data_IF_673471824508
#
_entry.id   IF_673471824508
#
_cell.length_a   1.000
_cell.length_b   1.000
_cell.length_c   1.000
_cell.angle_alpha   90.00
_cell.angle_beta   90.00
_cell.angle_gamma   90.00
#
_symmetry.space_group_name_H-M   'P 1'
#
loop_
_entity.id
_entity.type
_entity.pdbx_description
1 polymer ?
#
# COMPACT_ATOMS: atom_id res chain seq x y z
N UNK A 1 -45.32 61.69 45.41
CA UNK A 1 -44.70 62.24 44.60
C UNK A 1 -43.49 62.44 44.59
N UNK A 2 -42.44 61.72 44.71
CA UNK A 2 -40.81 62.34 44.27
C UNK A 2 -39.98 60.79 44.26
N UNK A 3 -39.32 60.83 43.16
CA UNK A 3 -39.01 60.20 42.47
C UNK A 3 -38.03 58.88 42.99
N UNK A 4 -37.83 57.45 42.35
CA UNK A 4 -37.01 57.06 42.59
C UNK A 4 -36.03 56.90 41.38
N UNK A 5 -34.74 57.35 41.88
CA UNK A 5 -33.49 56.94 41.33
C UNK A 5 -33.01 55.83 41.32
N UNK A 6 -32.74 55.01 40.48
CA UNK A 6 -31.99 53.62 40.35
C UNK A 6 -30.66 54.23 39.29
N UNK A 7 -29.55 54.46 40.18
CA UNK A 7 -28.30 54.22 39.13
C UNK A 7 -27.46 53.33 39.35
N UNK A 8 -27.94 52.41 38.23
CA UNK A 8 -27.04 51.38 38.24
C UNK A 8 -25.73 51.59 37.00
N UNK A 9 -25.17 52.15 37.91
CA UNK A 9 -23.57 51.95 37.17
C UNK A 9 -22.92 50.84 37.32
N UNK A 10 -22.86 50.43 36.54
CA UNK A 10 -22.14 49.18 35.69
C UNK A 10 -21.02 49.90 35.56
N UNK A 11 -19.73 49.63 36.40
CA UNK A 11 -18.33 50.11 36.28
C UNK A 11 -17.82 49.23 35.61
N UNK A 12 -17.00 49.65 34.03
CA UNK A 12 -16.52 48.80 33.36
C UNK A 12 -15.37 48.87 34.25
N UNK A 13 -15.02 47.91 35.31
CA UNK A 13 -13.41 47.74 35.53
C UNK A 13 -13.00 47.37 34.31
N UNK A 14 -12.04 48.23 33.78
CA UNK A 14 -11.03 48.09 32.80
C UNK A 14 -9.91 46.62 33.17
N UNK A 15 -9.96 45.71 32.50
CA UNK A 15 -9.29 44.43 32.68
C UNK A 15 -7.74 45.27 33.18
N UNK A 16 -7.74 45.17 34.46
CA UNK A 16 -6.11 45.59 34.99
C UNK A 16 -5.90 43.93 35.09
N UNK A 17 -4.61 44.23 34.31
CA UNK A 17 -3.69 43.18 34.30
C UNK A 17 -2.05 43.19 33.90
N UNK A 18 -1.42 42.90 34.52
CA UNK A 18 0.10 43.14 34.38
C UNK A 18 0.90 43.02 33.57
N UNK A 19 -0.10 42.65 32.63
CA UNK A 19 -0.13 42.15 30.67
C UNK A 19 -0.14 43.53 29.94
N UNK A 20 1.16 43.24 28.55
CA UNK A 20 1.57 44.51 27.96
C UNK A 20 0.53 43.67 26.75
N UNK A 21 -0.47 43.83 26.33
CA UNK A 21 -1.40 43.69 25.16
C UNK A 21 -1.23 44.58 24.22
N UNK A 22 -0.67 44.85 22.97
CA UNK A 22 -0.72 45.69 21.93
C UNK A 22 -2.01 44.84 20.95
N UNK A 23 -2.30 45.43 19.52
CA UNK A 23 -2.68 44.96 18.51
C UNK A 23 -4.10 45.89 17.75
N UNK A 24 -4.37 45.73 16.85
CA UNK A 24 -5.72 45.79 16.46
C UNK A 24 -6.83 45.10 15.96
N UNK A 25 -7.82 45.67 16.28
CA UNK A 25 -9.79 44.62 15.74
C UNK A 25 -10.08 45.57 15.05
N UNK A 26 -10.32 45.27 13.69
CA UNK A 26 -11.38 45.98 12.71
C UNK A 26 -12.63 45.05 12.97
N UNK A 27 -13.22 45.58 12.74
CA UNK A 27 -14.81 44.99 12.22
C UNK A 27 -15.77 45.70 11.55
N UNK A 28 -17.10 45.66 10.90
CA UNK A 28 -17.59 46.38 10.08
C UNK A 28 -18.66 48.27 10.66
N UNK A 29 -18.52 48.58 10.31
CA UNK A 29 -19.12 50.02 10.88
C UNK A 29 -20.56 49.94 11.66
N UNK A 30 -21.54 49.07 10.56
CA UNK A 30 -22.99 48.88 11.36
C UNK A 30 -22.96 47.90 12.26
N UNK A 31 -21.67 47.36 12.76
CA UNK A 31 -21.74 46.04 13.68
C UNK A 31 -20.99 46.94 14.74
N UNK A 32 -20.11 48.10 14.54
CA UNK A 32 -19.40 48.42 15.66
C UNK A 32 -20.37 49.09 16.83
N UNK A 33 -21.45 50.03 16.93
CA UNK A 33 -22.22 50.15 17.94
C UNK A 33 -22.62 48.98 18.98
N UNK A 34 -22.56 47.86 18.64
CA UNK A 34 -23.19 47.02 19.25
C UNK A 34 -21.60 45.98 19.45
N UNK A 35 -20.95 46.37 18.97
CA UNK A 35 -19.91 45.23 19.92
C UNK A 35 -19.66 43.79 18.81
N UNK A 36 -21.07 43.84 18.49
CA UNK A 36 -21.45 42.13 17.76
C UNK A 36 -21.00 42.38 16.38
N UNK A 37 -20.49 41.17 16.11
CA UNK A 37 -20.49 41.35 14.73
C UNK A 37 -18.50 40.21 14.68
N UNK A 38 -18.86 40.07 13.12
CA UNK A 38 -17.35 39.61 12.48
C UNK A 38 -16.36 40.78 12.49
N UNK A 39 -15.00 39.97 13.20
CA UNK A 39 -14.29 40.72 13.29
C UNK A 39 -12.69 40.28 12.48
N UNK A 40 -12.04 40.87 12.43
CA UNK A 40 -10.46 40.57 12.37
C UNK A 40 -9.34 41.01 13.38
N UNK A 41 -8.25 40.36 13.76
CA UNK A 41 -7.93 40.72 15.17
C UNK A 41 -6.43 40.72 14.27
N UNK A 42 -5.40 41.27 15.27
CA UNK A 42 -3.79 40.82 15.68
C UNK A 42 -3.70 41.43 16.66
N UNK A 43 -3.15 40.39 17.80
CA UNK A 43 -2.61 40.82 18.89
C UNK A 43 -1.14 40.27 19.43
N UNK A 44 -0.40 41.24 20.05
CA UNK A 44 1.12 41.20 20.47
C UNK A 44 0.74 41.50 21.88
N UNK A 45 1.02 39.92 22.78
CA UNK A 45 1.08 39.64 23.81
C UNK A 45 3.18 39.55 24.33
N UNK A 46 3.08 40.79 24.92
CA UNK A 46 4.57 40.92 25.42
C UNK A 46 4.65 40.73 26.86
N UNK A 47 3.59 40.02 27.62
CA UNK A 47 3.84 39.56 28.72
C UNK A 47 5.03 39.04 29.19
N UNK A 48 5.82 38.91 30.25
CA UNK A 48 6.71 38.63 30.54
C UNK A 48 6.81 36.93 30.90
N UNK A 49 7.83 36.08 30.12
CA UNK A 49 8.08 34.69 29.57
C UNK A 49 6.54 33.95 28.83
N UNK A 50 6.01 34.84 28.45
CA UNK A 50 4.57 34.37 27.65
C UNK A 50 4.10 35.41 26.69
N UNK A 51 5.23 35.19 25.88
CA UNK A 51 5.09 36.07 24.34
C UNK A 51 4.61 35.76 23.67
N UNK A 52 3.20 36.21 22.83
CA UNK A 52 2.76 35.40 21.85
C UNK A 52 2.19 36.32 20.83
N UNK A 53 1.86 36.16 19.78
CA UNK A 53 1.26 36.39 18.46
C UNK A 53 0.36 36.13 17.75
N UNK A 54 -1.28 36.71 17.49
CA UNK A 54 -2.10 36.09 17.11
C UNK A 54 -2.50 36.55 15.79
N UNK A 55 -3.08 36.65 14.57
CA UNK A 55 -3.91 36.93 13.77
C UNK A 55 -4.66 36.13 13.74
N UNK A 56 -6.50 36.57 13.59
CA UNK A 56 -7.94 35.81 13.48
C UNK A 56 -8.50 36.69 12.78
N UNK A 57 -8.96 35.83 12.14
CA UNK A 57 -10.65 36.59 11.66
C UNK A 57 -11.50 35.33 12.23
N UNK A 58 -13.24 36.05 12.37
CA UNK A 58 -14.24 35.48 12.84
C UNK A 58 -14.84 33.74 11.66
N UNK A 59 -14.24 34.75 10.41
CA UNK A 59 -14.91 33.89 9.67
C UNK A 59 -14.30 32.84 9.53
N UNK A 60 -15.11 31.42 9.46
CA UNK A 60 -14.49 30.23 9.83
C UNK A 60 -13.93 30.08 10.85
N UNK A 61 -13.77 30.78 11.86
CA UNK A 61 -13.16 30.84 13.12
C UNK A 61 -11.45 30.31 12.43
N UNK A 62 -10.72 31.33 11.84
CA UNK A 62 -9.59 31.22 11.11
C UNK A 62 -8.28 32.45 11.91
N UNK A 63 -7.66 31.33 12.38
CA UNK A 63 -6.31 31.71 12.97
C UNK A 63 -5.13 31.14 12.96
N UNK A 64 -3.81 32.18 13.36
CA UNK A 64 -2.81 31.54 13.06
C UNK A 64 -2.12 32.49 14.52
N UNK A 65 -1.76 31.35 15.97
CA UNK A 65 -0.93 32.10 17.08
C UNK A 65 0.16 31.17 17.50
N UNK A 66 1.40 31.96 17.73
CA UNK A 66 2.28 31.66 18.06
C UNK A 66 2.66 32.15 19.69
N UNK A 67 3.97 31.46 20.36
CA UNK A 67 4.18 31.30 21.14
C UNK A 67 3.37 31.06 22.35
N UNK A 68 2.88 31.65 23.19
CA UNK A 68 2.39 31.15 24.81
C UNK A 68 0.53 31.00 23.67
N UNK A 69 -0.31 30.21 23.82
CA UNK A 69 -1.30 29.96 22.87
C UNK A 69 -1.96 29.95 24.51
N UNK A 70 -3.46 31.64 24.38
CA UNK A 70 -4.18 31.29 24.91
C UNK A 70 -5.53 31.02 24.71
N UNK A 71 -6.32 31.18 25.46
CA UNK A 71 -8.00 31.45 25.20
C UNK A 71 -7.87 33.15 25.59
N UNK A 72 -8.75 33.84 24.67
CA UNK A 72 -8.73 35.09 24.93
C UNK A 72 -10.56 35.74 24.17
N UNK A 73 -10.88 36.56 24.99
CA UNK A 73 -12.06 37.44 24.85
C UNK A 73 -12.03 38.70 24.79
N UNK A 74 -12.05 39.33 23.96
CA UNK A 74 -11.93 41.07 23.78
C UNK A 74 -10.13 41.03 24.04
N UNK A 75 -9.34 41.87 25.37
CA UNK A 75 -8.39 41.75 25.85
C UNK A 75 -8.17 41.20 27.26
N UNK A 76 -9.05 40.40 27.51
CA UNK A 76 -8.72 39.49 29.07
C UNK A 76 -8.54 38.19 27.97
N UNK A 77 -7.19 38.38 29.10
CA UNK A 77 -6.55 36.97 28.83
C UNK A 77 -7.07 35.84 29.86
N UNK A 78 -7.31 34.79 29.32
CA UNK A 78 -8.21 33.43 29.99
C UNK A 78 -6.89 31.84 29.94
N UNK A 79 -7.31 31.45 30.47
CA UNK A 79 -7.19 29.86 30.40
C UNK A 79 -5.42 29.52 29.18
N UNK A 80 -4.16 28.73 29.65
CA UNK A 80 -3.67 28.29 28.49
C UNK A 80 -3.96 27.33 27.39
N UNK A 81 -3.82 27.18 26.17
CA UNK A 81 -4.33 26.37 25.59
C UNK A 81 -3.16 25.32 24.69
N UNK A 82 -1.67 26.13 25.09
CA UNK A 82 -0.60 25.39 24.56
C UNK A 82 0.96 26.53 24.15
N UNK A 83 2.09 25.57 23.84
CA UNK A 83 2.83 26.77 23.35
C UNK A 83 3.24 26.32 22.50
N UNK A 84 3.95 27.13 21.01
CA UNK A 84 4.37 26.69 20.06
C UNK A 84 3.59 27.33 18.75
N UNK A 85 3.30 26.61 17.72
CA UNK A 85 2.20 27.50 16.94
C UNK A 85 0.83 26.60 16.23
N UNK A 86 -0.15 27.30 16.40
CA UNK A 86 -1.37 26.73 16.18
C UNK A 86 -2.02 27.44 14.50
N UNK A 87 -2.35 26.70 13.80
CA UNK A 87 -2.60 27.28 12.36
C UNK A 87 -4.15 26.37 12.15
N UNK A 88 -4.84 27.27 12.72
CA UNK A 88 -6.49 26.69 12.40
C UNK A 88 -7.20 27.61 11.25
N UNK A 89 -8.39 26.79 11.20
CA UNK A 89 -9.72 26.96 10.22
C UNK A 89 -10.51 25.81 10.63
N UNK A 90 -12.20 26.33 10.55
CA UNK A 90 -13.45 25.57 10.59
C UNK A 90 -13.59 24.95 9.18
N UNK A 91 -13.36 25.77 8.17
CA UNK A 91 -12.88 25.67 6.72
C UNK A 91 -11.91 24.92 5.95
N UNK A 92 -11.58 24.61 4.98
CA UNK A 92 -10.52 24.37 4.37
C UNK A 92 -9.10 24.98 4.13
N UNK A 93 -8.02 24.36 4.30
CA UNK A 93 -6.99 24.99 4.41
C UNK A 93 -6.19 23.98 3.27
N UNK A 94 -4.93 24.57 2.63
CA UNK A 94 -3.81 24.35 1.27
C UNK A 94 -2.92 24.96 1.70
N UNK A 95 -2.06 24.12 2.20
CA UNK A 95 -0.16 24.10 2.32
C UNK A 95 0.49 23.74 0.83
N UNK A 96 0.88 24.83 0.30
CA UNK A 96 1.07 24.41 -1.24
C UNK A 96 2.90 25.53 -0.82
N UNK A 97 3.69 24.51 -1.85
CA UNK A 97 5.21 25.07 -1.86
C UNK A 97 5.45 23.96 -3.39
N UNK A 98 5.76 25.40 -4.49
CA UNK A 98 6.19 24.84 -6.12
C UNK A 98 7.58 24.00 -5.93
N UNK A 99 8.47 24.39 -5.00
CA UNK A 99 9.58 24.00 -5.34
C UNK A 99 10.04 22.29 -3.97
N UNK A 100 9.41 22.40 -3.11
CA UNK A 100 9.15 20.97 -2.85
C UNK A 100 8.74 21.45 -0.57
N UNK A 101 8.42 20.47 0.00
CA UNK A 101 7.62 20.90 1.02
C UNK A 101 8.34 20.18 2.18
N UNK A 102 9.27 20.10 3.00
CA UNK A 102 9.82 19.74 4.16
C UNK A 102 9.15 19.91 5.63
N UNK A 103 8.14 18.71 5.98
CA UNK A 103 7.90 18.95 7.32
C UNK A 103 7.97 17.70 8.63
N UNK A 104 8.77 18.32 9.41
CA UNK A 104 9.99 18.18 10.53
C UNK A 104 10.01 17.94 11.70
N UNK A 105 9.84 17.01 12.46
CA UNK A 105 10.09 17.09 14.13
C UNK A 105 11.61 17.30 14.77
N UNK A 106 12.45 17.31 13.29
CA UNK A 106 14.25 17.56 13.85
C UNK A 106 13.97 18.96 14.25
N UNK A 107 14.88 19.32 15.76
CA UNK A 107 15.08 20.76 16.34
C UNK A 107 15.93 21.37 15.62
N UNK A 108 15.68 22.54 15.18
CA UNK A 108 17.47 23.17 14.93
C UNK A 108 17.27 24.07 15.45
N UNK A 109 17.92 24.34 16.84
CA UNK A 109 18.82 25.14 17.23
C UNK A 109 19.46 26.61 16.35
N UNK A 110 19.55 28.04 16.73
CA UNK A 110 20.02 28.61 16.49
C UNK A 110 19.06 30.04 15.95
N UNK A 111 17.77 29.78 15.82
CA UNK A 111 16.44 30.50 15.81
C UNK A 111 16.62 30.96 14.05
N UNK A 112 16.89 32.20 13.49
CA UNK A 112 17.06 32.78 12.46
C UNK A 112 18.31 32.87 11.53
N UNK A 113 19.06 32.08 12.54
CA UNK A 113 20.76 32.21 11.78
C UNK A 113 20.81 31.11 10.96
N UNK A 114 22.20 31.30 10.44
CA UNK A 114 22.63 29.61 9.00
C UNK A 114 22.82 28.57 9.58
N UNK A 115 22.74 28.14 11.12
CA UNK A 115 22.67 27.04 11.70
C UNK A 115 21.43 26.28 11.66
N UNK A 116 20.16 27.21 11.56
CA UNK A 116 18.51 26.72 11.50
C UNK A 116 18.26 26.99 10.00
N UNK A 117 18.54 26.29 8.94
CA UNK A 117 18.02 26.69 7.67
C UNK A 117 16.60 26.17 8.03
N UNK A 118 15.46 26.40 7.16
CA UNK A 118 14.68 25.73 7.23
C UNK A 118 14.11 24.56 6.23
N UNK A 119 15.12 24.41 5.11
CA UNK A 119 14.60 23.76 4.15
C UNK A 119 16.09 22.39 3.92
N UNK A 120 16.40 22.17 5.36
CA UNK A 120 18.12 21.74 5.24
C UNK A 120 17.26 19.98 5.62
N UNK A 121 18.08 19.26 4.86
CA UNK A 121 16.98 17.17 4.89
C UNK A 121 18.10 16.70 5.18
N UNK A 122 18.92 16.98 6.08
CA UNK A 122 20.51 15.88 6.29
C UNK A 122 20.10 14.86 7.12
N UNK A 123 19.11 15.26 7.90
CA UNK A 123 18.45 13.83 8.74
C UNK A 123 17.55 12.89 8.47
N UNK A 124 16.45 13.46 7.21
CA UNK A 124 15.92 12.57 5.98
C UNK A 124 17.14 11.79 5.14
N UNK A 125 17.75 12.89 4.53
CA UNK A 125 18.35 12.47 3.67
C UNK A 125 19.74 11.25 4.26
N UNK A 126 19.81 11.11 5.32
CA UNK A 126 20.44 10.10 6.33
C UNK A 126 20.07 9.01 6.11
N UNK A 127 18.71 9.24 6.95
CA UNK A 127 18.08 7.67 7.11
C UNK A 127 17.45 7.13 5.75
N UNK A 128 17.14 7.85 4.77
CA UNK A 128 16.58 7.65 3.21
C UNK A 128 17.53 6.98 3.11
N UNK A 129 19.08 6.98 2.86
CA UNK A 129 20.61 6.43 2.46
C UNK A 129 20.94 5.31 3.39
N UNK A 130 20.65 4.89 4.60
CA UNK A 130 20.22 3.93 4.85
C UNK A 130 19.72 3.15 4.62
N UNK A 131 18.27 3.39 4.14
CA UNK A 131 17.31 2.77 4.15
C UNK A 131 17.32 1.92 2.58
N UNK A 132 18.25 2.70 1.41
CA UNK A 132 18.33 2.42 0.34
C UNK A 132 19.52 1.61 0.10
N UNK A 133 20.49 1.63 1.20
CA UNK A 133 21.54 0.64 1.47
C UNK A 133 20.80 -0.90 1.54
N UNK A 134 19.69 -0.63 2.78
CA UNK A 134 19.37 -1.77 2.87
C UNK A 134 18.71 -2.49 2.15
N UNK A 135 18.04 -1.56 1.37
CA UNK A 135 16.69 -2.43 0.27
C UNK A 135 17.65 -3.12 -1.02
N UNK A 136 18.86 -2.31 -1.08
CA UNK A 136 19.97 -2.50 -2.10
C UNK A 136 20.42 -4.40 -1.83
N UNK A 137 20.80 -4.39 -0.25
CA UNK A 137 21.66 -5.24 0.38
C UNK A 137 20.51 -6.93 0.39
N UNK A 138 19.27 -6.73 0.36
CA UNK A 138 18.09 -7.56 0.26
C UNK A 138 18.10 -7.75 -0.87
N UNK A 139 18.21 -7.14 -1.89
CA UNK A 139 17.79 -7.28 -3.20
C UNK A 139 18.84 -8.34 -3.83
N UNK A 140 20.27 -7.67 -3.60
CA UNK A 140 20.99 -8.36 -4.09
C UNK A 140 21.76 -9.98 -3.40
N UNK A 141 20.77 -9.55 -1.97
CA UNK A 141 20.74 -11.43 -1.53
C UNK A 141 19.93 -12.34 -2.39
N UNK A 142 18.68 -11.46 -2.55
CA UNK A 142 17.30 -12.32 -3.41
C UNK A 142 17.92 -13.02 -4.79
N UNK A 143 19.00 -11.82 -5.38
CA UNK A 143 18.96 -12.64 -6.59
C UNK A 143 20.58 -13.50 -6.46
N UNK A 144 21.52 -13.32 -5.36
CA UNK A 144 22.12 -14.28 -5.41
C UNK A 144 21.94 -15.95 -4.78
N UNK A 145 20.79 -16.15 -4.34
CA UNK A 145 19.89 -16.95 -4.24
C UNK A 145 18.98 -17.44 -5.09
N UNK A 146 18.54 -16.81 -5.90
CA UNK A 146 17.93 -17.14 -7.27
C UNK A 146 16.22 -17.09 -7.04
N UNK A 147 15.75 -15.75 -6.20
CA UNK A 147 14.73 -15.58 -6.13
C UNK A 147 14.28 -14.22 -6.81
N UNK A 148 14.60 -13.94 -7.48
CA UNK A 148 14.42 -12.78 -8.89
C UNK A 148 13.05 -13.54 -9.30
N UNK A 149 12.07 -12.62 -10.15
CA UNK A 149 11.63 -12.82 -10.95
C UNK A 149 12.04 -12.59 -12.02
N UNK A 150 11.48 -13.60 -13.25
CA UNK A 150 12.28 -13.71 -14.44
C UNK A 150 11.99 -12.18 -15.51
N UNK A 151 13.73 -12.09 -15.77
CA UNK A 151 14.03 -10.51 -16.66
C UNK A 151 14.08 -9.34 -15.61
N UNK A 152 14.28 -10.02 -14.30
CA UNK A 152 14.65 -8.24 -13.17
C UNK A 152 15.95 -8.08 -13.57
N UNK A 153 15.90 -6.97 -13.50
CA UNK A 153 17.03 -6.10 -13.29
C UNK A 153 18.10 -6.44 -12.21
N UNK A 154 19.14 -5.53 -12.74
CA UNK A 154 20.29 -5.84 -11.56
C UNK A 154 19.64 -4.90 -10.35
N UNK A 155 19.98 -5.34 -8.95
CA UNK A 155 19.57 -4.38 -7.92
C UNK A 155 19.66 -3.09 -8.20
N UNK A 156 21.21 -2.51 -8.41
CA UNK A 156 21.16 -1.34 -9.01
C UNK A 156 20.61 -0.46 -9.98
N UNK A 157 20.10 -1.56 -10.67
CA UNK A 157 19.45 -0.79 -12.03
C UNK A 157 17.57 -1.12 -11.69
N UNK A 158 17.40 -1.61 -10.78
CA UNK A 158 15.47 -1.70 -10.08
C UNK A 158 15.35 -0.40 -10.09
N UNK A 159 13.98 0.01 -10.79
CA UNK A 159 13.50 1.34 -10.85
C UNK A 159 12.85 1.63 -9.37
N UNK A 160 12.84 0.94 -8.62
CA UNK A 160 12.24 1.47 -6.98
C UNK A 160 14.35 1.96 -6.12
N UNK A 161 15.18 1.12 -6.80
CA UNK A 161 16.06 1.56 -6.02
C UNK A 161 16.62 2.73 -7.34
N UNK A 162 16.85 3.36 -7.86
CA UNK A 162 16.82 4.61 -9.00
C UNK A 162 15.80 5.64 -8.42
N UNK A 163 14.66 5.29 -8.53
CA UNK A 163 13.83 6.39 -7.42
C UNK A 163 14.22 6.73 -6.24
N UNK A 164 14.48 5.98 -5.16
CA UNK A 164 15.31 6.24 -3.73
C UNK A 164 16.71 7.17 -4.00
N UNK A 165 17.79 6.61 -5.46
CA UNK A 165 18.67 7.55 -5.92
C UNK A 165 18.34 8.87 -6.14
N UNK A 166 17.06 9.11 -6.39
CA UNK A 166 16.78 10.63 -7.44
C UNK A 166 16.07 11.54 -5.94
N UNK A 167 15.54 10.60 -5.65
CA UNK A 167 15.06 11.40 -3.60
C UNK A 167 16.41 11.71 -3.08
N UNK A 168 17.78 11.00 -2.82
CA UNK A 168 18.51 11.36 -2.09
C UNK A 168 19.12 12.30 -3.15
N UNK A 169 19.28 12.41 -4.41
CA UNK A 169 19.98 13.85 -4.98
C UNK A 169 19.20 14.97 -4.81
N UNK A 170 17.84 15.13 -4.62
CA UNK A 170 16.92 15.90 -4.62
C UNK A 170 17.06 16.24 -3.37
N UNK A 171 17.42 15.49 -2.33
CA UNK A 171 17.17 15.76 -0.97
C UNK A 171 18.87 16.50 -0.70
N UNK A 172 19.78 16.67 -1.69
CA UNK A 172 21.21 17.14 -1.54
C UNK A 172 21.16 18.41 -2.05
N UNK A 173 20.58 18.98 -2.45
CA UNK A 173 20.47 20.19 -3.54
C UNK A 173 20.70 21.27 -2.59
N UNK A 174 21.44 22.31 -3.91
CA UNK A 174 22.07 23.47 -2.74
C UNK A 174 21.47 24.80 -3.81
N UNK A 175 20.56 26.04 -3.43
CA UNK A 175 21.20 26.78 -4.56
C UNK A 175 21.87 27.84 -3.93
N UNK A 176 22.85 28.06 -4.54
CA UNK A 176 24.18 29.14 -4.56
C UNK A 176 23.34 30.77 -4.01
N UNK A 177 24.54 31.28 -3.42
CA UNK A 177 23.77 32.79 -3.03
C UNK A 177 24.94 33.42 -2.87
N UNK A 178 25.13 34.72 -2.65
CA UNK A 178 26.29 35.52 -2.37
C UNK A 178 26.55 35.51 -0.98
N UNK A 179 25.48 34.49 -0.39
CA UNK A 179 25.97 34.58 1.59
C UNK A 179 26.24 32.96 1.70
N UNK A 180 26.65 32.62 0.75
CA UNK A 180 26.98 30.65 0.44
C UNK A 180 25.60 29.74 -0.05
N UNK A 181 25.60 28.64 0.22
CA UNK A 181 24.65 27.63 -0.53
C UNK A 181 23.86 27.32 0.88
N UNK A 182 22.53 27.27 -0.17
CA UNK A 182 21.56 27.29 0.87
C UNK A 182 20.28 26.23 0.66
N UNK A 183 20.03 24.92 1.83
CA UNK A 183 19.84 23.81 1.19
C UNK A 183 18.14 24.10 0.50
N UNK A 184 18.24 22.99 0.06
CA UNK A 184 16.54 22.77 -0.69
C UNK A 184 16.49 21.69 -1.20
N UNK A 185 15.31 20.97 -2.18
CA UNK A 185 14.95 20.11 -3.20
C UNK A 185 15.17 20.11 -4.34
N UNK A 186 15.99 19.60 -5.09
CA UNK A 186 16.08 19.75 -6.38
C UNK A 186 14.92 19.05 -7.25
N UNK A 187 13.45 18.53 -6.29
CA UNK A 187 12.41 18.52 -7.41
C UNK A 187 11.38 18.89 -6.09
N UNK A 188 10.01 18.98 -6.48
CA UNK A 188 9.11 19.61 -5.55
C UNK A 188 8.68 18.26 -4.80
N UNK A 189 9.34 17.75 -4.01
CA UNK A 189 9.22 16.31 -3.25
C UNK A 189 8.73 17.04 -1.73
N UNK A 190 7.59 16.10 -1.41
CA UNK A 190 7.40 16.23 -0.14
C UNK A 190 7.95 15.49 0.64
N UNK A 191 8.69 15.80 1.72
CA UNK A 191 9.51 14.80 2.82
C UNK A 191 9.54 15.07 3.77
N UNK A 192 8.41 13.73 4.66
CA UNK A 192 8.13 13.80 6.26
C UNK A 192 8.91 13.45 6.84
N UNK A 193 9.73 13.87 7.78
CA UNK A 193 10.76 13.16 8.72
C UNK A 193 10.23 13.38 10.18
N UNK A 194 10.89 12.24 11.45
CA UNK A 194 10.75 12.35 12.34
C UNK A 194 11.70 12.08 13.22
N UNK A 195 12.08 12.97 14.18
CA UNK A 195 12.63 12.49 15.61
C UNK A 195 12.67 10.95 16.04
N UNK A 196 11.48 10.75 16.03
CA UNK A 196 10.88 9.82 16.56
C UNK A 196 9.50 8.75 16.07
N UNK A 197 8.23 9.37 15.82
CA UNK A 197 7.43 8.39 15.34
C UNK A 197 6.53 9.28 14.26
N UNK A 198 5.98 8.50 13.05
CA UNK A 198 4.99 9.12 12.47
C UNK A 198 4.25 8.15 12.49
N UNK A 199 2.46 8.58 13.14
CA UNK A 199 1.40 8.16 12.82
C UNK A 199 0.35 8.79 11.98
N UNK A 200 -0.35 7.47 11.36
CA UNK A 200 -1.22 7.96 10.76
C UNK A 200 -2.61 6.96 10.94
N UNK A 201 -3.50 7.98 11.23
CA UNK A 201 -4.71 7.32 11.46
C UNK A 201 -6.02 8.08 11.04
N UNK A 202 -7.16 6.80 10.90
CA UNK A 202 -8.67 7.71 10.21
C UNK A 202 -9.38 6.33 10.78
N UNK A 203 -10.59 6.87 11.29
CA UNK A 203 -11.87 6.05 11.23
C UNK A 203 -12.57 5.38 10.50
N UNK A 204 -12.55 5.76 8.86
CA UNK A 204 -13.01 5.58 7.57
C UNK A 204 -11.71 5.01 6.92
N UNK A 205 -11.35 5.22 6.11
CA UNK A 205 -9.75 4.40 5.09
C UNK A 205 -8.71 5.23 4.87
N UNK A 206 -7.92 4.85 4.60
CA UNK A 206 -6.88 5.24 3.96
C UNK A 206 -6.10 4.86 2.86
N UNK A 207 -5.55 5.13 1.32
CA UNK A 207 -5.66 4.91 0.08
C UNK A 207 -4.05 5.40 -0.04
N UNK A 208 -2.98 4.35 -0.35
CA UNK A 208 -1.79 4.72 -0.75
C UNK A 208 -1.41 4.68 -1.97
N UNK A 209 -1.47 5.52 -2.95
CA UNK A 209 -1.21 5.04 -4.33
C UNK A 209 -0.32 5.66 -5.24
N UNK A 210 1.09 4.99 -5.51
CA UNK A 210 2.06 5.52 -6.34
C UNK A 210 1.99 4.83 -7.82
N UNK A 211 2.13 5.89 -8.55
CA UNK A 211 1.89 5.87 -10.14
C UNK A 211 3.17 4.24 -10.74
N UNK A 212 4.30 4.30 -9.94
CA UNK A 212 5.45 3.64 -10.30
C UNK A 212 5.70 2.61 -10.02
N UNK A 213 6.32 3.04 -8.33
CA UNK A 213 6.45 2.17 -7.31
C UNK A 213 6.33 2.41 -5.88
N UNK A 214 6.08 1.71 -4.90
CA UNK A 214 5.91 1.78 -3.52
C UNK A 214 6.82 0.77 -2.80
N UNK A 215 7.56 1.83 -1.96
CA UNK A 215 9.09 0.84 -1.42
C UNK A 215 8.57 1.03 -0.03
N UNK A 216 8.23 0.59 0.64
CA UNK A 216 8.28 0.30 2.28
C UNK A 216 9.63 -0.52 2.82
N UNK A 217 10.17 -0.10 3.44
CA UNK A 217 11.47 -0.68 4.10
C UNK A 217 11.47 -0.43 5.67
N UNK A 218 12.28 -1.34 6.63
CA UNK A 218 11.82 -1.40 7.81
C UNK A 218 13.66 -2.39 8.02
N UNK A 219 14.30 -1.55 9.38
CA UNK A 219 15.19 -2.31 10.05
C UNK A 219 15.61 -3.54 10.51
N UNK A 220 14.43 -3.12 11.04
CA UNK A 220 13.29 -4.71 11.75
C UNK A 220 12.28 -5.35 11.19
N UNK A 221 10.93 -5.19 12.10
CA UNK A 221 10.16 -6.11 11.57
C UNK A 221 8.92 -5.24 10.58
N UNK A 222 8.46 -5.41 10.33
CA UNK A 222 6.94 -5.07 9.42
C UNK A 222 5.88 -6.10 9.23
N UNK A 223 4.94 -5.24 10.29
CA UNK A 223 3.69 -5.92 10.59
C UNK A 223 2.50 -5.41 9.53
N UNK A 224 1.90 -6.44 8.89
CA UNK A 224 0.49 -6.24 7.92
C UNK A 224 -0.19 -7.25 8.31
N UNK A 225 -0.63 -6.24 9.57
CA UNK A 225 -2.60 -7.11 10.35
C UNK A 225 -3.95 -6.53 9.64
N UNK A 226 -4.72 -7.38 9.26
CA UNK A 226 -6.33 -6.92 8.78
C UNK A 226 -7.08 -8.36 9.72
N UNK A 227 -8.10 -7.60 10.02
CA UNK A 227 -9.11 -8.49 10.50
C UNK A 227 -9.90 -9.31 9.93
N UNK A 228 -10.04 -8.83 8.61
CA UNK A 228 -11.00 -9.94 7.38
C UNK A 228 -10.26 -10.34 6.71
N UNK A 229 -9.09 -9.63 5.82
CA UNK A 229 -8.47 -10.35 4.70
C UNK A 229 -7.22 -9.30 4.11
N UNK A 230 -6.09 -10.24 3.88
CA UNK A 230 -5.23 -9.49 2.87
C UNK A 230 -5.72 -10.05 1.22
N UNK A 231 -5.17 -9.04 0.25
CA UNK A 231 -5.88 -9.48 -0.69
C UNK A 231 -4.41 -8.99 -1.21
N UNK A 232 -3.64 -9.71 -2.42
CA UNK A 232 -2.85 -9.40 -3.56
C UNK A 232 -3.11 -9.65 -4.34
N UNK A 233 -3.43 -8.90 -5.52
CA UNK A 233 -3.30 -9.41 -6.97
C UNK A 233 -2.46 -8.26 -7.56
N UNK A 234 -1.77 -9.04 -8.07
CA UNK A 234 -0.31 -8.86 -8.84
C UNK A 234 -0.47 -9.42 -10.18
N UNK A 235 -0.19 -8.55 -11.40
CA UNK A 235 -0.09 -8.68 -12.13
C UNK A 235 1.21 -9.79 -13.29
N UNK A 236 2.56 -9.62 -12.96
CA UNK A 236 3.38 -10.04 -13.52
C UNK A 236 4.36 -11.36 -12.24
N UNK A 237 4.09 -10.61 -11.59
CA UNK A 237 4.19 -12.32 -9.96
C UNK A 237 4.64 -11.12 -9.20
N UNK A 238 5.08 -12.47 -7.38
CA UNK A 238 4.84 -12.66 -6.42
C UNK A 238 6.48 -13.16 -6.28
N UNK A 239 7.16 -12.12 -5.54
CA UNK A 239 8.38 -13.14 -5.15
C UNK A 239 8.33 -12.80 -3.88
N UNK A 240 8.55 -13.98 -2.65
CA UNK A 240 8.62 -14.36 -1.79
C UNK A 240 10.01 -14.63 -1.29
N UNK A 241 10.97 -14.39 -0.42
CA UNK A 241 12.32 -14.34 -0.19
C UNK A 241 12.53 -13.97 1.35
N UNK A 242 13.11 -14.90 1.86
CA UNK A 242 13.93 -14.61 3.18
C UNK A 242 15.27 -15.13 3.21
N UNK A 243 16.48 -14.75 3.54
CA UNK A 243 17.91 -15.00 4.03
C UNK A 243 17.82 -16.23 4.57
N UNK A 244 17.07 -16.50 5.63
CA UNK A 244 17.01 -17.45 6.93
C UNK A 244 18.03 -17.66 7.76
N UNK A 245 18.59 -16.27 8.00
CA UNK A 245 19.75 -16.79 8.86
C UNK A 245 19.51 -15.28 10.74
N UNK A 246 19.15 -16.22 11.50
CA UNK A 246 19.16 -15.78 12.67
C UNK A 246 20.49 -15.82 13.33
N UNK A 247 21.79 -15.37 12.60
CA UNK A 247 23.11 -15.35 12.81
C UNK A 247 23.39 -14.55 14.03
N UNK A 248 22.82 -13.34 14.65
CA UNK A 248 23.02 -12.95 15.40
C UNK A 248 23.52 -13.41 16.63
N UNK A 249 24.65 -14.01 16.55
CA UNK A 249 25.33 -14.31 17.92
C UNK A 249 25.74 -13.27 19.36
N UNK A 250 24.83 -12.20 18.67
CA UNK A 250 25.63 -10.93 19.65
C UNK A 250 24.19 -10.91 20.40
N UNK A 251 22.80 -11.36 20.19
CA UNK A 251 21.68 -11.08 20.64
C UNK A 251 20.67 -12.61 21.12
N UNK A 252 21.49 -13.12 22.12
CA UNK A 252 20.80 -14.71 22.34
C UNK A 252 20.07 -14.15 23.47
N UNK A 253 19.52 -12.89 23.66
CA UNK A 253 18.32 -12.98 24.63
C UNK A 253 17.42 -11.31 24.54
N UNK A 254 17.51 -10.69 22.94
CA UNK A 254 16.97 -9.67 22.58
C UNK A 254 16.18 -9.99 21.53
N UNK A 255 16.00 -10.94 20.63
CA UNK A 255 14.78 -11.31 19.84
C UNK A 255 14.27 -12.61 20.19
N UNK A 256 12.48 -12.75 20.46
CA UNK A 256 12.34 -13.81 21.18
C UNK A 256 11.94 -14.89 19.86
N UNK A 257 12.03 -14.58 18.91
CA UNK A 257 11.73 -15.61 17.66
C UNK A 257 13.25 -16.09 17.18
N UNK A 258 13.81 -17.13 17.35
CA UNK A 258 14.89 -17.63 16.76
C UNK A 258 15.31 -18.84 15.23
N UNK A 259 13.26 -19.17 15.36
CA UNK A 259 13.45 -19.40 14.28
C UNK A 259 13.23 -18.76 12.85
N UNK A 260 14.02 -18.85 11.62
CA UNK A 260 14.18 -18.71 10.30
C UNK A 260 13.37 -19.26 9.42
N UNK A 261 12.43 -18.76 8.50
CA UNK A 261 12.03 -19.49 7.41
C UNK A 261 10.91 -18.74 6.75
N UNK A 262 10.29 -19.23 6.03
CA UNK A 262 9.02 -18.84 5.68
C UNK A 262 7.99 -20.33 6.61
N UNK A 263 7.04 -19.54 6.94
CA UNK A 263 5.49 -20.45 7.96
C UNK A 263 4.30 -19.48 6.94
N UNK A 264 3.67 -20.74 6.43
CA UNK A 264 2.08 -20.31 5.97
C UNK A 264 1.37 -21.50 5.90
N UNK A 265 0.38 -20.75 7.37
CA UNK A 265 -0.47 -21.66 8.24
C UNK A 265 -1.56 -21.21 8.15
N UNK A 266 -2.79 -21.71 7.76
CA UNK A 266 -4.08 -21.48 8.04
C UNK A 266 -4.70 -22.19 9.25
N UNK A 267 -5.15 -21.49 10.53
CA UNK A 267 -5.50 -22.20 11.79
C UNK A 267 -6.78 -22.89 12.08
N UNK A 268 -7.60 -22.82 10.52
CA UNK A 268 -8.97 -23.17 10.29
C UNK A 268 -9.10 -22.57 8.77
N UNK A 269 -9.98 -23.59 8.11
CA UNK A 269 -10.25 -23.44 6.28
C UNK A 269 -9.22 -23.93 5.86
N UNK A 270 -9.14 -24.18 4.67
CA UNK A 270 -7.93 -24.42 3.53
C UNK A 270 -7.19 -23.67 3.19
N UNK A 271 -6.02 -24.68 3.16
CA UNK A 271 -4.59 -24.36 2.14
C UNK A 271 -4.85 -24.26 0.78
N UNK A 272 -4.85 -23.37 -0.14
CA UNK A 272 -4.93 -23.76 -1.71
C UNK A 272 -3.82 -23.34 -2.37
N UNK A 273 -2.69 -24.30 -2.95
CA UNK A 273 -2.12 -23.92 -3.51
C UNK A 273 -2.37 -24.20 -4.92
N UNK A 274 -1.92 -23.51 -6.08
CA UNK A 274 -2.17 -23.88 -7.63
C UNK A 274 -1.60 -23.48 -8.41
N UNK A 275 -0.59 -24.03 -9.46
CA UNK A 275 -0.33 -23.21 -10.67
C UNK A 275 -1.17 -23.85 -12.12
N UNK A 276 -2.41 -22.71 -12.34
CA UNK A 276 -3.48 -22.95 -13.21
C UNK A 276 -2.84 -23.16 -14.53
N UNK A 277 -1.69 -22.71 -14.95
CA UNK A 277 -0.83 -23.00 -16.46
C UNK A 277 0.32 -23.17 -16.66
N UNK A 278 0.89 -23.37 -15.39
CA UNK A 278 2.33 -24.04 -15.58
C UNK A 278 2.87 -24.88 -14.24
N UNK A 279 3.98 -24.95 -14.22
CA UNK A 279 4.53 -26.26 -13.15
C UNK A 279 4.42 -25.53 -11.88
N UNK A 280 4.18 -26.53 -10.65
CA UNK A 280 4.14 -25.99 -9.34
C UNK A 280 5.29 -26.86 -9.06
N UNK A 281 6.34 -26.49 -8.31
CA UNK A 281 7.92 -26.99 -8.19
C UNK A 281 8.09 -26.91 -6.34
N UNK A 282 8.18 -28.00 -5.85
CA UNK A 282 8.23 -28.27 -4.30
C UNK A 282 9.79 -28.79 -3.89
N UNK A 283 10.55 -27.84 -3.64
CA UNK A 283 12.19 -28.81 -3.15
C UNK A 283 12.51 -28.40 -1.72
N UNK A 284 13.20 -29.38 -1.30
CA UNK A 284 14.26 -28.88 0.56
C UNK A 284 15.27 -29.32 -0.30
N UNK A 285 16.35 -28.58 0.60
CA UNK A 285 18.05 -29.80 0.35
C UNK A 285 17.93 -30.37 1.73
N UNK A 286 16.69 -30.51 2.54
CA UNK A 286 16.64 -31.52 3.32
C UNK A 286 15.41 -32.51 3.39
N UNK A 287 14.73 -33.14 4.58
CA UNK A 287 13.25 -33.71 4.29
C UNK A 287 12.21 -32.93 3.51
N UNK A 288 11.36 -33.48 2.90
CA UNK A 288 10.16 -32.75 2.51
C UNK A 288 9.54 -33.93 2.93
N UNK A 289 8.61 -33.09 4.30
CA UNK A 289 7.37 -33.80 4.80
C UNK A 289 5.93 -34.15 4.03
N UNK A 290 5.50 -35.06 3.75
CA UNK A 290 4.17 -34.76 3.37
C UNK A 290 2.91 -35.30 4.31
N UNK A 291 2.38 -35.12 4.85
CA UNK A 291 1.30 -35.76 5.71
C UNK A 291 -0.06 -35.33 5.90
N UNK A 292 -1.15 -36.35 6.07
CA UNK A 292 -2.31 -36.02 6.75
C UNK A 292 -2.12 -36.97 7.89
N UNK A 293 -3.02 -36.21 9.08
CA UNK A 293 -2.82 -36.72 10.88
C UNK A 293 -4.13 -37.85 11.03
N UNK A 294 -5.25 -37.00 10.08
CA UNK A 294 -6.17 -37.61 10.71
C UNK A 294 -7.24 -38.72 9.53
N UNK A 295 -6.95 -37.95 7.94
CA UNK A 295 -7.59 -38.50 6.97
C UNK A 295 -6.66 -39.17 5.84
N UNK A 296 -6.12 -38.65 4.48
CA UNK A 296 -5.45 -39.64 3.65
C UNK A 296 -4.44 -38.51 3.05
N UNK A 297 -3.71 -39.13 2.21
CA UNK A 297 -2.98 -38.16 1.57
C UNK A 297 -3.02 -38.35 -0.24
N UNK A 298 -4.06 -37.60 -1.42
CA UNK A 298 -4.21 -38.14 -1.92
C UNK A 298 -3.27 -37.65 -3.61
N UNK A 299 -2.02 -38.10 -4.20
CA UNK A 299 -1.66 -37.80 -5.15
C UNK A 299 -2.22 -38.63 -6.49
N UNK A 300 -2.80 -37.40 -7.76
CA UNK A 300 -3.33 -37.87 -8.83
C UNK A 300 -2.86 -37.17 -10.04
N UNK A 301 -2.44 -37.76 -11.15
CA UNK A 301 -2.17 -37.37 -12.32
C UNK A 301 -2.72 -37.91 -13.51
N UNK A 302 -2.81 -37.35 -14.61
CA UNK A 302 -3.82 -37.76 -15.77
C UNK A 302 -2.99 -38.66 -16.47
N UNK A 303 -1.59 -37.98 -16.58
CA UNK A 303 -0.35 -39.22 -17.30
C UNK A 303 -0.05 -39.70 -16.66
N UNK A 304 0.92 -39.39 -15.63
CA UNK A 304 2.16 -40.92 -15.23
C UNK A 304 2.04 -40.19 -13.41
N UNK A 305 2.56 -40.77 -12.78
CA UNK A 305 3.08 -40.49 -11.46
C UNK A 305 4.39 -41.46 -11.25
N UNK A 306 5.53 -40.66 -10.56
CA UNK A 306 6.84 -41.61 -10.58
C UNK A 306 7.65 -41.07 -8.98
N UNK A 307 7.68 -41.94 -8.26
CA UNK A 307 8.33 -42.21 -6.92
C UNK A 307 10.07 -42.88 -7.04
N UNK A 308 10.86 -42.05 -7.19
CA UNK A 308 12.04 -42.30 -7.37
C UNK A 308 12.74 -42.03 -6.30
N UNK A 309 13.62 -43.02 -5.48
CA UNK A 309 14.93 -42.51 -4.68
C UNK A 309 15.90 -43.79 -4.93
N UNK A 310 17.39 -43.39 -4.28
CA UNK A 310 18.54 -43.77 -4.05
C UNK A 310 18.68 -45.21 -5.65
N UNK A 311 18.13 -45.19 -6.56
CA UNK A 311 18.12 -46.32 -8.18
C UNK A 311 17.06 -47.24 -8.03
N UNK A 312 16.16 -46.60 -6.83
CA UNK A 312 14.65 -47.50 -7.02
C UNK A 312 13.78 -46.59 -7.55
N UNK A 313 12.91 -47.01 -7.81
CA UNK A 313 11.38 -46.41 -8.01
C UNK A 313 9.95 -46.87 -8.84
N UNK A 314 9.05 -46.49 -8.34
CA UNK A 314 7.84 -47.03 -8.32
C UNK A 314 6.90 -45.80 -9.94
N UNK A 315 6.52 -46.53 -11.08
CA UNK A 315 6.06 -45.75 -12.15
C UNK A 315 4.83 -45.95 -12.40
N UNK A 316 3.86 -45.29 -11.94
CA UNK A 316 2.16 -45.29 -12.53
C UNK A 316 1.76 -45.00 -13.37
N UNK A 317 1.70 -45.17 -15.24
CA UNK A 317 1.81 -44.78 -16.47
C UNK A 317 1.02 -45.58 -17.27
N UNK A 318 -0.19 -45.40 -18.39
CA UNK A 318 -0.86 -46.10 -19.15
C UNK A 318 -1.98 -47.13 -18.83
N UNK A 319 -1.94 -47.04 -17.59
CA UNK A 319 -2.90 -47.97 -16.98
C UNK A 319 -2.23 -49.28 -16.05
N UNK A 320 -0.18 -49.34 -16.28
CA UNK A 320 0.47 -49.95 -15.83
C UNK A 320 0.81 -49.71 -14.18
N UNK A 321 1.27 -50.82 -13.44
CA UNK A 321 2.38 -50.52 -12.63
C UNK A 321 3.95 -50.86 -12.74
N UNK A 322 4.62 -50.10 -12.78
CA UNK A 322 6.43 -50.45 -12.80
C UNK A 322 6.93 -50.17 -11.72
N UNK A 323 8.02 -51.10 -10.93
CA UNK A 323 8.74 -51.29 -10.37
C UNK A 323 9.80 -51.75 -10.46
N UNK A 324 10.85 -50.64 -10.17
CA UNK A 324 12.46 -50.94 -10.48
C UNK A 324 13.37 -50.56 -9.70
N UNK A 325 14.41 -51.72 -9.25
CA UNK A 325 15.41 -51.14 -8.45
C UNK A 325 16.50 -51.79 -8.70
N UNK A 326 17.90 -51.11 -8.62
CA UNK A 326 18.85 -52.03 -8.54
C UNK A 326 19.66 -53.07 -7.31
N UNK A 327 18.44 -53.15 -6.27
CA UNK A 327 19.26 -53.98 -5.38
C UNK A 327 18.00 -54.82 -5.00
N UNK A 328 17.97 -55.71 -4.29
CA UNK A 328 16.93 -56.91 -4.38
C UNK A 328 15.31 -56.31 -3.60
N UNK A 329 14.41 -56.59 -4.45
CA UNK A 329 13.12 -56.23 -3.80
C UNK A 329 12.32 -56.98 -2.92
N UNK A 330 12.48 -56.58 -1.93
CA UNK A 330 11.52 -57.47 -0.75
C UNK A 330 10.19 -57.16 -0.78
N UNK A 331 9.17 -58.34 -0.91
CA UNK A 331 7.36 -58.31 -0.32
C UNK A 331 7.39 -58.84 0.67
N UNK A 332 6.88 -58.19 1.64
CA UNK A 332 7.09 -58.83 3.06
C UNK A 332 5.52 -59.12 3.08
N UNK A 333 4.83 -60.01 2.98
CA UNK A 333 3.33 -59.78 3.56
C UNK A 333 2.78 -61.50 4.20
N UNK A 334 1.27 -61.44 4.97
CA UNK A 334 1.17 -62.65 5.61
C UNK A 334 0.58 -63.32 4.32
N UNK A 335 0.18 -62.97 3.20
CA UNK A 335 -0.17 -63.57 2.31
C UNK A 335 0.15 -62.90 1.11
N UNK A 336 0.12 -63.57 -0.51
CA UNK A 336 0.21 -63.09 -1.60
C UNK A 336 -0.28 -63.88 -2.36
N UNK A 337 -1.04 -62.82 -2.66
CA UNK A 337 -2.18 -63.24 -3.88
C UNK A 337 -2.48 -62.32 -5.07
N UNK A 338 -2.35 -62.95 -6.21
CA UNK A 338 -2.20 -62.15 -7.50
C UNK A 338 -3.62 -62.66 -8.36
N UNK A 339 -4.30 -61.65 -8.16
CA UNK A 339 -5.82 -61.72 -8.93
C UNK A 339 -5.73 -61.41 -9.88
N UNK A 340 -6.92 -61.51 -11.35
CA UNK A 340 -6.86 -60.68 -12.15
C UNK A 340 -6.95 -58.98 -12.01
N UNK A 341 -6.38 -58.02 -13.28
CA UNK A 341 -6.29 -57.40 -12.99
C UNK A 341 -7.56 -56.44 -12.50
N UNK A 342 -7.46 -55.21 -11.82
CA UNK A 342 -9.41 -54.76 -11.77
C UNK A 342 -8.78 -52.94 -12.20
N UNK A 343 -9.42 -52.28 -12.75
CA UNK A 343 -9.81 -50.95 -12.74
C UNK A 343 -9.89 -49.80 -11.86
N UNK A 344 -9.02 -48.71 -11.42
CA UNK A 344 -10.12 -47.70 -10.32
C UNK A 344 -9.35 -46.67 -11.21
N UNK A 345 -10.70 -46.50 -12.01
CA UNK A 345 -10.83 -44.53 -12.61
C UNK A 345 -11.19 -43.67 -11.63
N UNK A 346 -9.82 -42.33 -10.81
CA UNK A 346 -10.45 -41.74 -10.22
C UNK A 346 -10.65 -40.51 -10.76
N UNK A 347 -11.69 -39.70 -11.12
CA UNK A 347 -11.39 -38.19 -12.14
C UNK A 347 -10.43 -37.60 -10.89
N UNK A 348 -10.01 -37.54 -11.86
CA UNK A 348 -8.67 -36.73 -11.14
C UNK A 348 -8.79 -34.99 -11.33
N UNK A 349 -8.59 -34.21 -10.23
CA UNK A 349 -8.82 -32.58 -9.80
C UNK A 349 -8.86 -31.99 -11.54
N UNK A 350 -9.97 -31.55 -12.07
CA UNK A 350 -9.93 -30.20 -12.81
C UNK A 350 -9.53 -29.37 -12.23
N UNK A 351 -8.41 -28.47 -13.18
CA UNK A 351 -8.02 -27.14 -12.94
C UNK A 351 -8.64 -25.99 -14.03
N UNK A 352 -9.78 -25.22 -13.33
CA UNK A 352 -9.95 -24.09 -14.22
C UNK A 352 -9.06 -23.33 -14.54
N UNK A 353 -9.28 -23.12 -16.16
CA UNK A 353 -8.47 -21.85 -17.07
C UNK A 353 -8.85 -20.83 -16.90
N UNK A 354 -7.57 -20.32 -16.93
CA UNK A 354 -8.12 -18.55 -16.56
C UNK A 354 -8.95 -18.18 -17.31
N UNK A 355 -10.40 -17.82 -17.69
CA UNK A 355 -11.10 -16.81 -18.13
C UNK A 355 -10.52 -15.61 -19.03
N UNK A 356 -11.29 -15.43 -20.16
CA UNK A 356 -10.74 -14.46 -21.35
C UNK A 356 -11.35 -12.68 -20.52
N UNK A 357 -10.84 -12.19 -20.26
CA UNK A 357 -11.48 -10.50 -19.58
C UNK A 357 -12.84 -10.49 -19.51
N UNK A 358 -13.12 -10.48 -21.09
CA UNK A 358 -14.30 -9.87 -21.78
C UNK A 358 -14.49 -11.15 -23.20
N UNK A 359 -15.87 -10.85 -22.79
CA UNK A 359 -16.68 -11.82 -23.75
C UNK A 359 -17.92 -11.04 -24.51
N UNK A 360 -18.33 -11.76 -25.23
CA UNK A 360 -19.30 -11.55 -26.40
C UNK A 360 -20.33 -12.59 -26.99
N UNK A 361 -21.56 -12.23 -27.41
CA UNK A 361 -22.55 -12.81 -27.62
C UNK A 361 -23.41 -12.90 -28.49
N UNK A 362 -23.35 -12.61 -30.37
CA UNK A 362 -24.80 -11.76 -30.65
C UNK A 362 -26.12 -13.12 -30.60
N UNK A 363 -27.46 -12.79 -31.02
CA UNK A 363 -28.14 -13.54 -31.14
C UNK A 363 -28.94 -12.39 -32.18
N UNK A 364 -29.22 -13.65 -33.69
CA UNK A 364 -29.73 -13.41 -34.92
C UNK A 364 -31.15 -13.72 -34.41
N UNK A 365 -32.18 -12.71 -35.22
CA UNK A 365 -33.16 -12.58 -34.67
C UNK A 365 -33.83 -12.31 -36.35
N UNK A 366 -34.95 -12.96 -36.79
CA UNK A 366 -35.78 -12.02 -37.72
C UNK A 366 -36.57 -10.95 -37.61
N UNK A 367 -36.15 -9.82 -38.13
CA UNK A 367 -36.87 -9.03 -37.62
C UNK A 367 -38.47 -8.37 -38.32
N UNK A 368 -38.73 -9.29 -38.83
CA UNK A 368 -40.59 -9.02 -39.04
C UNK A 368 -41.55 -9.80 -37.86
N UNK A 369 -40.77 -10.89 -37.27
CA UNK A 369 -41.24 -12.30 -36.57
C UNK A 369 -40.81 -11.95 -35.13
N UNK A 370 -39.69 -11.66 -35.03
CA UNK A 370 -39.07 -11.79 -33.73
C UNK A 370 -38.04 -13.29 -33.14
N UNK A 371 -38.37 -14.20 -34.29
CA UNK A 371 -37.95 -15.32 -34.06
C UNK A 371 -36.60 -15.59 -34.03
N UNK A 372 -35.53 -16.52 -33.25
CA UNK A 372 -34.37 -16.85 -32.97
C UNK A 372 -34.59 -16.84 -34.92
N UNK A 373 -32.99 -17.12 -35.74
CA UNK A 373 -32.82 -17.05 -36.43
C UNK A 373 -31.19 -18.60 -36.64
N UNK A 374 -32.23 -19.48 -36.29
CA UNK A 374 -31.28 -20.90 -36.48
C UNK A 374 -30.41 -20.93 -37.64
N UNK A 375 -29.47 -22.08 -37.39
CA UNK A 375 -28.62 -22.46 -38.37
C UNK A 375 -28.32 -21.24 -39.76
N UNK A 376 -28.03 -19.97 -39.68
CA UNK A 376 -27.82 -18.58 -40.23
C UNK A 376 -25.98 -18.77 -39.94
N UNK A 377 -25.52 -18.50 -40.93
CA UNK A 377 -24.03 -18.25 -41.70
C UNK A 377 -23.60 -17.31 -40.99
N UNK A 378 -22.35 -16.79 -40.13
CA UNK A 378 -22.23 -15.49 -39.45
C UNK A 378 -20.18 -15.64 -39.63
N UNK A 379 -19.83 -14.12 -39.12
CA UNK A 379 -18.81 -13.96 -39.21
C UNK A 379 -18.65 -12.87 -38.29
N UNK A 380 -17.98 -12.81 -36.95
CA UNK A 380 -17.59 -11.86 -36.50
C UNK A 380 -16.15 -11.08 -36.71
N UNK A 381 -15.96 -9.79 -37.22
CA UNK A 381 -15.52 -8.85 -37.01
C UNK A 381 -14.94 -7.79 -36.18
N UNK A 382 -13.55 -7.54 -35.95
CA UNK A 382 -12.77 -6.22 -34.80
C UNK A 382 -13.45 -5.49 -36.20
N UNK A 383 -13.17 -4.20 -35.07
CA UNK A 383 -13.52 -2.93 -35.97
C UNK A 383 -12.31 -2.41 -36.88
N UNK A 384 -11.33 -3.20 -37.09
CA UNK A 384 -10.61 -3.13 -38.22
C UNK A 384 -10.80 -4.16 -39.67
N UNK A 385 -11.83 -4.89 -39.11
CA UNK A 385 -12.28 -5.69 -40.63
C UNK A 385 -11.87 -7.22 -40.77
N UNK A 386 -10.95 -7.18 -39.37
CA UNK A 386 -10.37 -8.60 -39.46
C UNK A 386 -11.58 -9.73 -39.02
N UNK A 387 -11.24 -11.25 -39.54
CA UNK A 387 -12.72 -12.03 -39.46
C UNK A 387 -11.96 -12.28 -38.03
N UNK A 388 -12.67 -12.49 -36.90
CA UNK A 388 -12.42 -13.02 -35.28
C UNK A 388 -12.82 -14.50 -34.86
N UNK A 389 -14.32 -14.47 -35.64
CA UNK A 389 -15.02 -15.86 -35.34
C UNK A 389 -15.51 -16.03 -36.98
N UNK A 390 -16.05 -17.39 -37.28
CA UNK A 390 -17.30 -17.87 -37.81
C UNK A 390 -18.03 -18.99 -37.63
N UNK A 391 -19.12 -19.29 -37.75
CA UNK A 391 -19.91 -20.39 -37.38
C UNK A 391 -21.22 -20.37 -37.95
N UNK A 392 -22.21 -21.15 -37.56
CA UNK A 392 -23.72 -21.59 -37.84
C UNK A 392 -24.10 -21.01 -36.26
N UNK A 393 -25.25 -20.23 -36.23
CA UNK A 393 -26.19 -19.97 -34.77
C UNK A 393 -26.99 -21.17 -34.88
N UNK A 394 -26.92 -21.14 -33.71
CA UNK A 394 -27.10 -22.75 -32.53
C UNK A 394 -28.99 -22.66 -32.95
N UNK A 395 -30.00 -23.32 -32.18
CA UNK A 395 -31.48 -23.48 -32.25
C UNK A 395 -32.27 -21.92 -31.78
N UNK A 396 -31.35 -21.40 -30.92
CA UNK A 396 -31.72 -20.00 -30.22
C UNK A 396 -31.41 -18.86 -31.11
N UNK A 397 -30.62 -19.25 -32.17
CA UNK A 397 -30.17 -18.37 -33.07
C UNK A 397 -28.56 -17.37 -33.10
N UNK A 398 -28.55 -17.82 -31.85
CA UNK A 398 -26.98 -16.99 -30.71
C UNK A 398 -25.83 -17.96 -31.66
N UNK A 399 -24.98 -16.91 -31.82
CA UNK A 399 -23.01 -17.31 -32.29
C UNK A 399 -22.68 -17.70 -31.53
N UNK A 400 -21.24 -18.42 -31.66
CA UNK A 400 -20.64 -19.19 -30.37
C UNK A 400 -19.78 -17.87 -29.19
N UNK A 401 -19.43 -17.93 -28.43
CA UNK A 401 -19.69 -16.69 -27.66
C UNK A 401 -17.52 -16.56 -27.62
N UNK A 402 -17.24 -15.21 -28.08
CA UNK A 402 -16.22 -14.78 -28.48
C UNK A 402 -15.19 -14.40 -27.29
N UNK A 403 -14.49 -14.78 -26.82
CA UNK A 403 -13.36 -13.99 -25.84
C UNK A 403 -12.20 -13.72 -26.04
N UNK A 404 -11.99 -12.13 -25.51
CA UNK A 404 -10.71 -12.10 -25.87
C UNK A 404 -9.66 -11.49 -24.38
N UNK A 405 -8.63 -11.03 -24.08
CA UNK A 405 -8.30 -10.47 -23.00
C UNK A 405 -8.19 -8.69 -23.00
N UNK A 406 -8.26 -8.11 -24.24
CA UNK A 406 -8.84 -6.75 -24.20
C UNK A 406 -10.42 -6.76 -24.45
N UNK A 407 -10.72 -5.63 -23.86
CA UNK A 407 -12.09 -4.81 -24.70
C UNK A 407 -11.67 -4.38 -26.42
N UNK A 408 -12.65 -4.97 -27.16
CA UNK A 408 -12.44 -4.94 -28.74
C UNK A 408 -14.01 -4.52 -29.23
N UNK A 409 -14.18 -3.54 -29.99
CA UNK A 409 -15.62 -3.43 -30.74
C UNK A 409 -15.72 -4.62 -32.11
N UNK A 410 -17.00 -5.22 -31.99
CA UNK A 410 -17.25 -6.62 -32.44
C UNK A 410 -17.87 -6.23 -33.42
N UNK A 411 -18.17 -6.51 -34.66
CA UNK A 411 -18.95 -6.40 -35.62
C UNK A 411 -20.03 -7.57 -36.15
N UNK A 412 -20.69 -8.20 -36.23
CA UNK A 412 -21.35 -9.28 -36.72
C UNK A 412 -22.10 -8.79 -38.32
N UNK A 413 -21.53 -10.36 -39.11
CA UNK A 413 -21.94 -9.91 -40.67
C UNK A 413 -22.29 -10.88 -40.89
N UNK A 414 -23.43 -11.03 -41.75
CA UNK A 414 -24.06 -12.50 -41.85
C UNK A 414 -23.22 -13.00 -42.95
N UNK A 415 -22.98 -14.05 -43.17
CA UNK A 415 -22.07 -15.22 -43.73
C UNK A 415 -22.26 -15.34 -44.96
#
# INVERSE_FOLDING_TARGET
>A
MKRLNLALELEHEGHAHAATLGGLRTQSLDASPSGGGAHNQLVMDDTAAQGRVMLHTTQAQSWLQMGHLLQQDGNQRLAPRGIGLELHTQAQAALRAGSGLHLSTHARPGGTTAQAQPTDTREARTQLQAHAGLAQALHTNAQAQRAQLPHEAAPAQLPAQQALQATLASLGATASSDHGDIPTTGRPDIVLSAAADIHSATPAHTVIAAGQHLTATTSQDTQLLAQRHHAWAVKDGIGLFTRGQATDTQASGQHPVTDTGIRLHAASGNVSVQAQSATLNLTAKQAVDLQSTQASVHISAPQRIVLNGAGSYLLIDGGNIEMGTSGPAQFKAAAKELAGGSSASGQGPSLNKAQDLFDEQFQLRDELSGLPLAGEPYRILNAHGTVLATGLTNSEGKTMRYTSKRAEKLRLVRG
#
